data_IF_246923831466
#
_entry.id   IF_246923831466
#
_cell.length_a   1.000
_cell.length_b   1.000
_cell.length_c   1.000
_cell.angle_alpha   90.00
_cell.angle_beta   90.00
_cell.angle_gamma   90.00
#
_symmetry.space_group_name_H-M   'P 1'
#
loop_
_entity.id
_entity.type
_entity.pdbx_description
1 polymer ?
#
# COMPACT_ATOMS: atom_id res chain seq x y z
N UNK A 1 4.02 -2.12 -18.79
CA UNK A 1 3.71 -3.92 -17.35
C UNK A 1 4.76 -4.42 -19.32
N UNK A 2 5.69 -5.21 -18.50
CA UNK A 2 6.65 -6.06 -19.55
C UNK A 2 5.49 -7.22 -20.08
N UNK A 3 5.68 -8.19 -20.53
CA UNK A 3 4.87 -9.48 -20.71
C UNK A 3 5.66 -10.32 -19.76
N UNK A 4 6.46 -10.57 -19.13
CA UNK A 4 6.58 -11.41 -17.96
C UNK A 4 6.93 -11.27 -16.60
N UNK A 5 6.28 -11.45 -15.88
CA UNK A 5 6.92 -11.34 -14.54
C UNK A 5 7.36 -11.67 -13.65
N UNK A 6 8.85 -11.39 -13.36
CA UNK A 6 9.50 -11.95 -12.65
C UNK A 6 9.40 -11.73 -10.82
N UNK A 7 9.99 -12.81 -10.28
CA UNK A 7 9.23 -12.70 -8.75
C UNK A 7 10.90 -12.00 -7.92
N UNK A 8 10.30 -10.93 -7.36
CA UNK A 8 11.17 -10.44 -6.94
C UNK A 8 11.94 -10.47 -5.32
N UNK A 9 12.93 -11.41 -5.10
CA UNK A 9 13.14 -11.75 -3.90
C UNK A 9 12.53 -11.17 -2.78
N UNK A 10 12.35 -11.18 -1.62
CA UNK A 10 11.87 -10.76 -0.66
C UNK A 10 12.96 -9.99 0.02
N UNK A 11 14.26 -9.99 0.37
CA UNK A 11 15.28 -9.14 0.98
C UNK A 11 15.61 -8.10 0.42
N UNK A 12 15.19 -8.04 -1.27
CA UNK A 12 15.54 -7.05 -1.98
C UNK A 12 14.55 -6.48 -1.45
N UNK A 13 13.55 -6.41 -1.82
CA UNK A 13 11.93 -5.58 -1.64
C UNK A 13 12.47 -4.82 -0.49
N UNK A 14 12.66 -5.92 0.93
CA UNK A 14 12.82 -5.03 2.51
C UNK A 14 14.25 -4.40 2.38
N UNK A 15 14.96 -4.50 1.89
CA UNK A 15 16.18 -3.95 1.99
C UNK A 15 16.07 -2.25 1.23
N UNK A 16 15.30 -2.80 0.01
CA UNK A 16 14.81 -0.80 -0.48
C UNK A 16 13.98 -0.08 0.38
N UNK A 17 13.09 -0.77 0.85
CA UNK A 17 11.79 -0.02 1.19
C UNK A 17 12.51 0.34 3.46
N UNK A 18 13.50 -0.22 3.58
CA UNK A 18 14.37 0.26 5.04
C UNK A 18 15.31 1.48 4.53
N UNK A 19 16.03 1.25 3.59
CA UNK A 19 16.96 2.06 3.37
C UNK A 19 16.56 3.65 2.72
N UNK A 20 15.29 3.29 1.63
CA UNK A 20 15.08 4.19 1.66
C UNK A 20 13.79 5.54 2.46
N UNK A 21 13.76 4.55 3.46
CA UNK A 21 12.96 5.09 4.34
C UNK A 21 13.84 6.01 5.24
N UNK A 22 15.20 4.78 5.73
CA UNK A 22 16.28 5.83 6.49
C UNK A 22 16.90 7.12 6.00
N UNK A 23 17.13 6.97 4.40
CA UNK A 23 17.75 7.79 3.64
C UNK A 23 16.83 8.98 3.14
N UNK A 24 15.35 9.10 3.25
CA UNK A 24 14.72 9.77 2.49
C UNK A 24 13.36 10.03 3.29
N UNK A 25 12.94 9.26 4.11
CA UNK A 25 11.33 9.54 4.73
C UNK A 25 10.79 9.35 3.43
N UNK A 26 10.66 8.45 2.69
CA UNK A 26 9.96 7.67 1.90
C UNK A 26 9.90 6.31 1.59
N UNK A 27 8.68 5.78 0.98
CA UNK A 27 8.50 4.10 0.32
C UNK A 27 8.35 4.25 -1.36
N UNK A 28 9.13 3.89 -2.05
CA UNK A 28 8.46 4.18 -3.24
C UNK A 28 8.38 5.27 -4.09
N UNK A 29 8.77 6.57 -3.34
CA UNK A 29 8.60 7.53 -3.90
C UNK A 29 7.87 8.18 -2.96
N UNK A 30 6.80 7.19 -1.99
CA UNK A 30 5.72 8.47 -1.40
C UNK A 30 6.83 8.96 -0.24
N UNK A 31 6.81 10.19 -0.25
CA UNK A 31 7.34 10.90 1.59
C UNK A 31 6.10 10.67 2.07
N UNK A 32 6.99 10.80 3.68
CA UNK A 32 6.17 9.83 4.92
C UNK A 32 5.02 11.37 5.45
N UNK A 33 5.28 12.31 4.59
CA UNK A 33 3.99 13.52 5.21
C UNK A 33 2.54 13.11 3.97
N UNK A 34 3.03 12.58 3.04
CA UNK A 34 1.95 12.15 2.46
C UNK A 34 1.32 10.98 3.11
N UNK A 35 1.35 9.88 3.84
CA UNK A 35 1.09 8.91 4.24
C UNK A 35 -0.21 9.05 5.15
N UNK A 36 -1.00 8.19 5.01
CA UNK A 36 -2.28 8.23 5.57
C UNK A 36 -2.49 8.07 6.40
N UNK A 37 -2.92 8.16 8.05
CA UNK A 37 -3.01 8.18 8.32
C UNK A 37 -4.52 8.27 8.85
N UNK A 38 -5.07 6.55 9.64
CA UNK A 38 -6.01 6.64 9.92
C UNK A 38 -6.90 7.74 11.19
N UNK A 39 -8.00 8.08 11.07
CA UNK A 39 -8.72 8.87 12.05
C UNK A 39 -10.01 8.21 12.54
N UNK A 40 -9.95 8.55 14.11
CA UNK A 40 -11.43 7.25 14.33
C UNK A 40 -12.80 7.82 14.10
N UNK A 41 -13.02 9.18 13.44
CA UNK A 41 -13.78 10.19 13.37
C UNK A 41 -13.65 10.47 11.38
N UNK A 42 -13.18 9.12 10.77
CA UNK A 42 -13.12 9.49 9.60
C UNK A 42 -14.36 9.47 8.59
N UNK A 43 -14.38 10.79 8.03
CA UNK A 43 -15.99 10.41 7.01
C UNK A 43 -15.71 9.38 6.50
N UNK A 44 -15.38 8.90 5.38
CA UNK A 44 -15.34 7.61 5.32
C UNK A 44 -15.12 6.70 5.51
N UNK A 45 -14.97 6.06 7.08
CA UNK A 45 -15.21 4.77 7.55
C UNK A 45 -16.11 4.35 7.56
N UNK A 46 -16.37 2.69 7.30
CA UNK A 46 -16.85 1.77 6.93
C UNK A 46 -17.01 0.80 7.93
N UNK A 47 -18.02 -0.07 8.19
CA UNK A 47 -17.84 -1.64 8.60
C UNK A 47 -17.98 -2.59 6.93
N UNK A 48 -17.33 -3.34 6.86
CA UNK A 48 -17.55 -4.38 5.63
C UNK A 48 -16.96 -5.85 6.39
N UNK A 49 -17.51 -7.28 6.52
CA UNK A 49 -17.90 -8.25 7.15
C UNK A 49 -17.80 -8.27 8.69
N UNK A 50 -18.07 -6.90 9.26
CA UNK A 50 -17.90 -7.35 10.56
C UNK A 50 -16.76 -6.36 11.35
N UNK A 51 -15.80 -5.94 10.32
CA UNK A 51 -14.26 -5.48 10.48
C UNK A 51 -14.56 -3.74 10.20
N UNK A 52 -14.26 -2.61 10.86
CA UNK A 52 -14.27 -1.31 10.58
C UNK A 52 -13.04 -1.15 9.76
N UNK A 53 -13.50 -0.64 9.07
CA UNK A 53 -11.97 0.04 7.83
C UNK A 53 -12.05 1.68 8.19
N UNK A 54 -10.85 1.75 7.70
CA UNK A 54 -10.20 3.55 7.63
C UNK A 54 -11.17 4.51 6.38
N UNK A 55 -11.33 3.42 5.57
CA UNK A 55 -11.66 3.58 4.33
C UNK A 55 -12.14 2.66 3.24
N UNK A 56 -13.40 2.76 2.43
CA UNK A 56 -13.94 0.97 2.14
C UNK A 56 -13.75 1.52 0.45
N UNK A 57 -12.27 1.74 -0.23
CA UNK A 57 -11.59 1.98 -1.05
C UNK A 57 -10.28 0.84 -1.12
N UNK A 58 -9.95 0.71 -2.35
CA UNK A 58 -9.05 0.45 -2.98
C UNK A 58 -8.95 -1.04 -4.47
N UNK A 59 -7.61 -1.56 -4.66
CA UNK A 59 -7.82 -1.83 -5.77
C UNK A 59 -8.26 -2.90 -5.89
N UNK A 60 -8.70 -3.21 -6.72
CA UNK A 60 -9.14 -5.14 -7.22
C UNK A 60 -8.28 -6.21 -7.64
N UNK A 61 -8.99 -7.23 -7.33
CA UNK A 61 -7.88 -8.21 -7.94
C UNK A 61 -7.60 -8.34 -9.31
N UNK A 62 -6.46 -7.82 -9.74
CA UNK A 62 -5.69 -7.95 -11.13
C UNK A 62 -4.26 -6.87 -10.97
N UNK A 63 -3.96 -6.08 -12.37
CA UNK A 63 -2.52 -5.65 -12.36
C UNK A 63 -2.29 -4.47 -11.26
N UNK A 64 -2.73 -3.95 -10.75
CA UNK A 64 -2.54 -3.35 -9.51
C UNK A 64 -2.06 -4.26 -8.34
N UNK A 65 -2.82 -5.35 -7.94
CA UNK A 65 -2.45 -6.02 -6.63
C UNK A 65 -1.25 -7.25 -7.25
N UNK A 66 -0.44 -7.45 -8.31
CA UNK A 66 0.27 -8.54 -9.09
C UNK A 66 1.83 -7.96 -8.34
N UNK A 67 1.75 -6.82 -7.87
CA UNK A 67 3.41 -5.99 -7.06
C UNK A 67 3.06 -5.69 -6.18
N UNK A 68 3.89 -6.17 -4.90
CA UNK A 68 3.71 -5.83 -3.41
C UNK A 68 4.21 -4.50 -3.30
N UNK A 69 5.01 -3.90 -4.32
CA UNK A 69 5.10 -2.15 -4.45
C UNK A 69 3.70 -1.64 -4.85
N UNK A 70 2.81 -1.71 -5.44
CA UNK A 70 1.37 -1.22 -5.49
C UNK A 70 0.47 -1.35 -4.52
N UNK A 71 0.91 -2.58 -4.07
CA UNK A 71 0.11 -3.04 -2.48
C UNK A 71 0.75 -1.94 -1.53
N UNK A 72 1.41 -1.88 -1.25
CA UNK A 72 1.83 -1.17 -0.23
C UNK A 72 1.57 0.38 -0.38
N UNK A 73 2.06 0.71 -1.84
CA UNK A 73 1.63 2.27 -2.20
C UNK A 73 0.29 2.69 -1.82
N UNK A 74 -0.40 1.74 -2.22
CA UNK A 74 -1.88 1.58 -2.34
C UNK A 74 -2.28 1.92 -0.61
N UNK A 75 -1.79 1.41 0.10
CA UNK A 75 -1.71 1.45 1.55
C UNK A 75 -1.56 2.61 2.15
N UNK A 76 -0.14 2.80 1.84
CA UNK A 76 0.70 4.22 2.45
C UNK A 76 -0.31 5.25 1.91
N UNK A 77 -1.27 5.29 0.67
CA UNK A 77 -2.15 6.18 0.29
C UNK A 77 -3.24 6.36 0.95
N UNK A 78 -3.52 5.03 1.56
CA UNK A 78 -5.04 5.35 2.44
C UNK A 78 -6.30 4.08 2.28
N UNK A 79 -5.61 3.28 0.94
CA UNK A 79 -6.31 2.19 1.02
C UNK A 79 -6.61 0.84 1.78
N UNK A 80 -7.55 0.79 1.98
CA UNK A 80 -8.22 -0.37 3.33
C UNK A 80 -8.61 -1.71 2.49
N UNK A 81 -8.94 -1.71 1.73
CA UNK A 81 -10.28 -3.29 1.34
C UNK A 81 -9.02 -3.24 -0.18
N UNK A 82 -8.42 -4.39 -0.37
CA UNK A 82 -7.08 -4.62 -1.10
C UNK A 82 -8.21 -6.37 -1.73
N UNK A 83 -8.27 -6.84 -2.62
CA UNK A 83 -8.74 -7.25 -3.41
C UNK A 83 -7.24 -8.67 -3.89
N UNK A 84 -6.67 -9.82 -3.82
CA UNK A 84 -5.20 -10.28 -3.80
C UNK A 84 -5.99 -11.71 -5.09
#
# INVERSE_FOLDING_TARGET
MSESMNVQPFQVLFDWILKEFEENQSIFGIHRSLFYTPRADSPYSSTIFGQRLATPIGPAAGPHTQLTQNIIAAWLSGARFIEL
#
